data_IF_115598238005
#
_entry.id   IF_115598238005
#
_cell.length_a   1.000
_cell.length_b   1.000
_cell.length_c   1.000
_cell.angle_alpha   90.00
_cell.angle_beta   90.00
_cell.angle_gamma   90.00
#
_symmetry.space_group_name_H-M   'P 1'
#
loop_
_entity.id
_entity.type
_entity.pdbx_description
1 polymer ?
#
# COMPACT_ATOMS: atom_id res chain seq x y z
N UNK A 1 -19.90 -3.54 26.19
CA UNK A 1 -19.23 -4.82 26.07
C UNK A 1 -18.67 -4.89 25.08
N UNK A 2 -17.05 -5.63 25.45
CA UNK A 2 -16.08 -5.53 24.34
C UNK A 2 -15.76 -6.25 22.74
N UNK A 3 -15.76 -5.06 22.32
CA UNK A 3 -15.24 -5.36 20.68
C UNK A 3 -14.15 -6.57 20.44
N UNK A 4 -13.50 -6.27 21.75
CA UNK A 4 -12.40 -7.28 21.40
C UNK A 4 -12.66 -8.83 21.85
N UNK A 5 -14.38 -9.86 21.61
CA UNK A 5 -14.86 -10.92 21.13
C UNK A 5 -14.65 -10.77 19.77
N UNK A 6 -15.35 -9.74 18.43
CA UNK A 6 -15.63 -10.12 17.56
C UNK A 6 -14.43 -10.51 16.70
N UNK A 7 -13.20 -9.88 17.13
CA UNK A 7 -11.40 -9.89 16.05
C UNK A 7 -11.68 -11.33 16.00
N UNK A 8 -11.96 -12.27 17.26
CA UNK A 8 -11.04 -13.50 18.00
C UNK A 8 -12.37 -14.83 16.91
N UNK A 9 -13.62 -14.15 16.99
CA UNK A 9 -14.26 -14.55 16.13
C UNK A 9 -14.45 -14.61 14.68
N UNK A 10 -13.37 -13.51 14.12
CA UNK A 10 -13.70 -13.39 13.21
C UNK A 10 -12.41 -13.86 11.98
N UNK A 11 -10.99 -13.98 13.29
CA UNK A 11 -9.91 -14.92 13.10
C UNK A 11 -10.28 -16.26 13.09
N UNK A 12 -11.02 -16.49 14.14
CA UNK A 12 -11.53 -18.42 14.17
C UNK A 12 -12.27 -18.79 13.30
N UNK A 13 -12.98 -17.77 13.11
CA UNK A 13 -14.07 -18.03 11.57
C UNK A 13 -13.16 -18.09 10.05
N UNK A 14 -12.06 -17.42 9.83
CA UNK A 14 -11.48 -17.21 8.71
C UNK A 14 -10.19 -18.58 8.97
N UNK A 15 -9.75 -19.19 9.89
CA UNK A 15 -8.97 -20.13 10.61
C UNK A 15 -9.72 -21.13 10.40
N UNK A 16 -11.21 -21.55 10.87
CA UNK A 16 -12.32 -22.82 11.01
C UNK A 16 -12.36 -22.68 9.35
N UNK A 17 -12.92 -21.80 8.70
CA UNK A 17 -13.68 -22.03 7.18
C UNK A 17 -11.92 -22.59 6.63
N UNK A 18 -11.31 -22.46 6.66
CA UNK A 18 -9.83 -23.17 5.81
C UNK A 18 -9.05 -24.14 6.45
N UNK A 19 -9.65 -24.49 7.66
CA UNK A 19 -8.73 -25.72 8.81
C UNK A 19 -7.75 -26.62 8.03
N UNK A 20 -8.00 -27.05 6.70
CA UNK A 20 -7.21 -28.39 5.75
C UNK A 20 -5.97 -27.86 5.19
N UNK A 21 -5.47 -26.27 5.32
CA UNK A 21 -4.21 -25.93 5.15
C UNK A 21 -3.09 -25.93 6.29
N UNK A 22 -2.67 -27.26 6.23
CA UNK A 22 -1.96 -27.60 7.22
C UNK A 22 -0.44 -26.48 7.47
N UNK A 23 -0.18 -25.87 6.37
CA UNK A 23 0.98 -24.96 5.90
C UNK A 23 0.71 -23.78 7.34
N UNK A 24 -0.83 -23.30 6.74
CA UNK A 24 -1.36 -22.11 7.50
C UNK A 24 -1.30 -22.41 9.19
N UNK A 25 -1.76 -23.16 9.55
CA UNK A 25 -1.77 -23.73 10.71
C UNK A 25 -0.16 -23.74 11.47
N UNK A 26 0.42 -24.75 10.73
CA UNK A 26 1.80 -24.42 11.05
C UNK A 26 2.77 -22.86 11.02
N UNK A 27 2.37 -22.46 10.56
CA UNK A 27 3.01 -20.77 10.63
C UNK A 27 2.16 -20.47 11.93
N UNK A 28 0.90 -20.33 11.85
CA UNK A 28 -0.03 -19.41 13.19
C UNK A 28 0.19 -20.16 14.41
N UNK A 29 0.36 -21.67 14.58
CA UNK A 29 1.16 -22.28 16.03
C UNK A 29 2.53 -21.70 15.91
N UNK A 30 3.49 -21.65 15.58
CA UNK A 30 4.86 -21.27 15.63
C UNK A 30 4.43 -19.27 15.63
N UNK A 31 3.46 -19.13 15.48
CA UNK A 31 3.59 -17.46 15.92
C UNK A 31 2.87 -17.32 17.04
N UNK A 32 2.15 -18.34 17.83
CA UNK A 32 1.51 -18.01 18.95
C UNK A 32 2.06 -18.09 20.23
N UNK A 33 3.26 -18.59 20.45
CA UNK A 33 4.19 -18.83 21.55
C UNK A 33 5.41 -18.10 21.48
N UNK A 34 5.83 -17.65 22.93
CA UNK A 34 7.28 -17.51 22.93
C UNK A 34 8.15 -15.79 22.99
N UNK A 35 9.12 -16.38 23.92
CA UNK A 35 9.23 -15.48 24.76
C UNK A 35 11.02 -14.99 25.83
N UNK A 36 12.13 -14.61 24.67
CA UNK A 36 12.78 -14.17 25.78
C UNK A 36 14.15 -12.69 24.71
N UNK A 37 15.19 -12.68 25.09
CA UNK A 37 15.93 -11.50 24.69
C UNK A 37 17.63 -12.22 25.31
N UNK A 38 18.58 -11.86 24.50
CA UNK A 38 19.59 -11.95 23.46
C UNK A 38 19.23 -11.84 21.89
N UNK A 39 18.91 -10.51 21.44
CA UNK A 39 18.03 -10.61 20.06
C UNK A 39 18.40 -9.61 19.63
N UNK A 40 18.45 -8.54 20.45
CA UNK A 40 18.65 -6.79 19.12
C UNK A 40 20.07 -6.86 18.81
N UNK A 41 21.14 -7.54 19.51
CA UNK A 41 22.55 -7.88 18.45
C UNK A 41 22.47 -8.47 17.22
N UNK A 42 21.68 -9.97 17.47
CA UNK A 42 21.36 -10.97 16.35
C UNK A 42 20.32 -10.35 15.20
N UNK A 43 19.34 -9.06 15.15
CA UNK A 43 18.33 -8.27 14.54
C UNK A 43 18.82 -7.62 14.14
N UNK A 44 20.19 -6.54 14.75
CA UNK A 44 20.75 -5.34 13.85
C UNK A 44 21.45 -6.09 12.54
N UNK A 45 21.08 -7.22 11.70
CA UNK A 45 21.46 -7.93 10.90
C UNK A 45 20.72 -7.84 10.10
N UNK A 46 19.01 -7.78 10.57
CA UNK A 46 18.12 -8.13 9.68
C UNK A 46 17.71 -6.54 9.50
N UNK A 47 16.32 -6.51 8.22
CA UNK A 47 16.05 -5.39 7.89
C UNK A 47 14.42 -5.42 8.36
N UNK A 48 13.48 -4.35 8.43
CA UNK A 48 12.31 -4.70 9.22
C UNK A 48 11.80 -2.95 9.44
N UNK A 49 10.49 -2.52 9.30
CA UNK A 49 10.14 -1.11 9.72
C UNK A 49 11.06 -1.01 11.44
N UNK A 50 11.17 -1.98 12.07
CA UNK A 50 11.92 -1.73 13.24
C UNK A 50 13.54 -1.08 13.46
N UNK A 51 14.16 -1.21 12.37
CA UNK A 51 15.64 -1.54 12.41
C UNK A 51 15.66 -0.48 10.74
N UNK A 52 15.20 0.53 10.50
CA UNK A 52 15.21 1.26 9.56
C UNK A 52 15.40 3.00 10.09
N UNK A 53 14.83 2.89 11.32
CA UNK A 53 15.17 4.18 11.59
C UNK A 53 14.07 5.26 11.58
N UNK A 54 13.00 4.85 11.00
CA UNK A 54 11.97 5.77 10.75
C UNK A 54 10.63 5.27 11.40
N UNK A 55 10.16 6.89 11.99
CA UNK A 55 9.39 6.44 12.90
C UNK A 55 7.89 6.13 12.13
N UNK A 56 7.20 5.63 12.83
CA UNK A 56 5.68 5.08 12.74
C UNK A 56 5.26 5.91 12.86
N UNK A 57 3.59 5.44 12.01
CA UNK A 57 2.75 7.13 11.23
C UNK A 57 1.60 7.17 12.48
N UNK A 58 1.34 8.36 12.95
CA UNK A 58 0.60 8.25 13.51
C UNK A 58 -1.05 8.55 13.62
N UNK A 59 -1.57 7.90 14.67
CA UNK A 59 -3.17 7.06 14.75
C UNK A 59 -3.78 7.46 13.30
N UNK A 60 -3.97 9.03 12.98
CA UNK A 60 -5.08 9.51 12.37
C UNK A 60 -4.58 8.76 10.61
N UNK A 61 -3.69 9.20 10.40
CA UNK A 61 -2.81 8.70 9.10
C UNK A 61 -2.84 6.97 9.30
N UNK A 62 -2.75 6.11 10.25
CA UNK A 62 -3.49 4.57 9.71
C UNK A 62 -4.75 4.86 9.95
N UNK A 63 -5.65 5.27 10.29
CA UNK A 63 -6.60 5.46 10.03
C UNK A 63 -7.32 5.67 8.26
N UNK A 64 -6.23 6.87 7.72
CA UNK A 64 -6.46 7.35 6.07
C UNK A 64 -5.77 6.40 5.57
N UNK A 65 -4.73 5.61 6.02
CA UNK A 65 -3.38 4.78 5.23
C UNK A 65 -5.23 3.27 5.32
N UNK A 66 -5.35 2.68 6.22
CA UNK A 66 -6.43 1.49 6.11
C UNK A 66 -7.63 2.16 5.56
N UNK A 67 -8.40 3.05 5.37
CA UNK A 67 -9.40 3.26 4.28
C UNK A 67 -9.14 3.34 2.71
N UNK A 68 -7.74 3.71 2.48
CA UNK A 68 -6.91 3.68 0.86
C UNK A 68 -5.95 2.45 0.79
N UNK A 69 -6.34 1.55 1.62
CA UNK A 69 -5.84 0.28 1.02
C UNK A 69 -5.99 -0.49 -0.21
N UNK A 70 -7.54 0.11 -1.13
CA UNK A 70 -8.35 -0.35 -2.29
C UNK A 70 -7.13 0.29 -3.48
N UNK A 71 -6.38 1.33 -2.67
CA UNK A 71 -5.68 2.63 -3.89
C UNK A 71 -4.38 1.75 -4.24
N UNK A 72 -4.12 0.62 -3.55
CA UNK A 72 -2.61 0.20 -3.96
C UNK A 72 -2.44 -0.43 -5.19
N UNK A 73 -3.54 -1.01 -6.07
CA UNK A 73 -3.80 -1.27 -7.25
C UNK A 73 -3.20 -2.98 -7.22
N UNK A 74 -2.11 -3.31 -6.65
CA UNK A 74 -1.59 -4.77 -6.82
C UNK A 74 -1.66 -5.41 -5.46
N UNK A 75 -1.22 -6.85 -5.37
CA UNK A 75 -1.05 -7.33 -3.90
C UNK A 75 -0.06 -7.16 -3.72
N UNK A 76 1.28 -6.58 -4.01
CA UNK A 76 2.46 -6.39 -3.66
C UNK A 76 1.80 -4.76 -2.84
N UNK A 77 1.93 -3.57 -3.50
CA UNK A 77 1.64 -2.36 -3.00
C UNK A 77 0.75 -2.46 -1.85
N UNK A 78 -0.41 -3.56 -1.74
CA UNK A 78 -1.03 -3.56 -0.68
C UNK A 78 -0.38 -4.57 0.42
N UNK A 79 0.69 -5.26 0.31
CA UNK A 79 1.78 -5.65 1.57
C UNK A 79 2.27 -5.27 2.65
N UNK A 80 2.88 -3.72 1.19
CA UNK A 80 3.21 -2.76 2.60
C UNK A 80 2.66 -1.67 2.82
N UNK A 81 1.06 -1.02 2.34
CA UNK A 81 0.34 -0.22 3.10
C UNK A 81 0.12 -1.12 4.47
N UNK A 82 -0.23 -2.77 4.17
CA UNK A 82 -0.43 -3.48 5.33
C UNK A 82 0.80 -3.47 6.31
N UNK A 83 2.09 -3.96 5.52
CA UNK A 83 2.64 -3.64 6.22
C UNK A 83 3.35 -2.48 7.46
N UNK A 84 2.93 -1.35 7.04
CA UNK A 84 3.23 -0.20 7.53
C UNK A 84 1.88 0.36 8.24
N UNK A 85 0.70 -0.10 8.19
CA UNK A 85 -0.54 -0.36 9.58
C UNK A 85 0.07 -1.28 10.79
N UNK A 86 0.96 -2.14 9.98
CA UNK A 86 1.35 -3.38 11.03
C UNK A 86 2.57 -2.66 12.19
N UNK A 87 3.43 -2.52 11.43
CA UNK A 87 4.41 -1.63 12.22
C UNK A 87 3.72 -0.64 13.16
N UNK A 88 3.09 0.32 12.66
CA UNK A 88 2.58 1.91 13.24
C UNK A 88 1.59 1.36 14.49
N UNK A 89 0.47 0.46 14.46
CA UNK A 89 -0.25 -0.63 14.65
C UNK A 89 -0.05 -0.84 16.15
N UNK A 90 1.28 -1.58 15.69
CA UNK A 90 2.10 -1.93 16.94
C UNK A 90 2.59 -1.23 17.65
N UNK A 91 3.46 -0.78 16.89
CA UNK A 91 4.50 0.95 17.80
C UNK A 91 3.43 1.76 18.95
N UNK A 92 1.96 2.32 18.10
CA UNK A 92 1.04 2.65 18.93
C UNK A 92 0.34 1.92 20.09
N UNK A 93 1.18 0.98 20.63
CA UNK A 93 0.30 -0.07 21.21
C UNK A 93 -1.28 -1.14 21.16
N UNK A 94 -1.28 -0.81 19.80
CA UNK A 94 -2.35 -1.68 19.06
C UNK A 94 -2.13 -3.01 18.69
N UNK A 95 -1.44 -3.71 19.71
CA UNK A 95 -0.36 -4.64 18.98
C UNK A 95 -0.93 -5.63 18.79
N UNK A 96 -2.22 -6.09 18.79
CA UNK A 96 -3.38 -7.22 18.24
C UNK A 96 -3.75 -6.42 17.10
N UNK A 97 -4.43 -5.34 16.68
CA UNK A 97 -4.19 -4.77 15.33
C UNK A 97 -3.23 -4.80 14.67
N UNK A 98 -2.18 -4.44 15.11
CA UNK A 98 -0.62 -4.37 13.88
C UNK A 98 -0.26 -5.90 13.95
N UNK A 99 -0.82 -6.98 14.47
CA UNK A 99 -0.63 -8.58 14.19
C UNK A 99 -0.93 -9.08 13.33
N UNK A 100 -2.40 -8.05 13.73
CA UNK A 100 -3.56 -9.26 12.37
C UNK A 100 -3.29 -8.71 10.90
N UNK A 101 -2.48 -7.24 10.93
CA UNK A 101 -2.02 -6.73 9.76
C UNK A 101 -1.20 -7.76 9.26
N UNK A 102 -0.05 -7.70 10.37
CA UNK A 102 1.13 -8.80 9.50
C UNK A 102 1.22 -9.85 9.03
N UNK A 103 -0.30 -10.58 9.96
CA UNK A 103 -0.75 -11.85 9.37
C UNK A 103 -1.60 -11.96 7.95
N UNK A 104 -1.88 -10.50 7.69
CA UNK A 104 -2.84 -10.16 6.24
C UNK A 104 -1.66 -10.45 5.33
N UNK A 105 -0.40 -9.90 5.78
CA UNK A 105 0.96 -9.82 4.77
C UNK A 105 0.77 -11.09 4.36
N UNK A 106 1.19 -11.58 5.17
CA UNK A 106 1.62 -13.64 5.34
C UNK A 106 0.71 -14.34 4.82
N UNK A 107 -0.77 -13.96 4.58
CA UNK A 107 -1.57 -14.42 3.54
C UNK A 107 -1.50 -14.04 2.09
N UNK A 108 -0.80 -13.10 1.88
CA UNK A 108 0.14 -13.22 0.37
C UNK A 108 0.80 -14.17 -0.41
N UNK A 109 1.80 -14.37 0.65
CA UNK A 109 2.92 -15.63 0.71
C UNK A 109 1.72 -17.17 -0.09
N UNK A 110 0.48 -17.04 0.73
CA UNK A 110 0.03 -19.05 0.40
C UNK A 110 -0.03 -18.92 -0.84
N UNK A 111 -0.33 -20.08 -1.07
CA UNK A 111 -0.66 -20.63 -2.78
C UNK A 111 -2.61 -20.88 -2.73
N UNK A 112 -2.46 -20.02 -3.71
CA UNK A 112 -4.15 -20.10 -4.89
C UNK A 112 -4.80 -18.50 -4.65
N UNK A 113 -5.75 -18.67 -5.20
CA UNK A 113 -6.26 -17.45 -6.00
C UNK A 113 -7.23 -16.48 -4.62
N UNK A 114 -7.77 -17.03 -4.08
CA UNK A 114 -7.96 -16.26 -2.49
C UNK A 114 -6.71 -15.46 -2.47
N UNK A 115 -5.60 -15.82 -2.03
CA UNK A 115 -4.69 -15.22 -1.34
C UNK A 115 -3.15 -14.05 -1.53
N UNK A 116 -3.23 -15.55 -2.82
CA UNK A 116 -2.02 -14.19 -3.80
C UNK A 116 -3.09 -14.53 -5.58
N UNK A 117 -3.03 -13.20 -6.28
CA UNK A 117 -4.13 -13.47 -6.97
C UNK A 117 -3.68 -13.68 -7.88
N UNK A 118 -2.17 -14.26 -8.30
CA UNK A 118 -1.33 -14.51 -9.44
C UNK A 118 -0.50 -13.37 -9.44
N UNK A 119 -0.50 -12.50 -8.46
CA UNK A 119 0.32 -11.24 -8.85
C UNK A 119 2.17 -11.49 -9.28
N UNK A 120 2.27 -11.51 -10.19
CA UNK A 120 3.53 -11.93 -10.71
C UNK A 120 4.83 -11.19 -9.77
N UNK A 121 4.61 -10.27 -9.93
CA UNK A 121 6.00 -9.63 -8.76
C UNK A 121 5.95 -9.99 -7.57
N UNK A 122 4.43 -10.53 -6.92
CA UNK A 122 4.62 -10.95 -5.50
C UNK A 122 5.32 -12.71 -5.65
N UNK A 123 5.49 -12.96 -6.79
CA UNK A 123 5.92 -14.88 -7.05
C UNK A 123 7.17 -14.20 -7.13
N UNK A 124 7.58 -13.11 -8.24
CA UNK A 124 8.85 -12.87 -8.20
C UNK A 124 9.80 -12.60 -7.28
N UNK A 125 9.88 -12.01 -6.19
CA UNK A 125 10.28 -11.34 -5.39
C UNK A 125 9.11 -12.09 -3.99
N UNK A 126 8.45 -12.91 -3.75
CA UNK A 126 8.59 -13.61 -2.63
C UNK A 126 9.38 -14.08 -1.77
N UNK A 127 10.89 -14.06 -1.99
CA UNK A 127 11.74 -14.68 -1.11
C UNK A 127 11.88 -12.87 -0.12
N UNK A 128 11.71 -12.11 -0.83
CA UNK A 128 12.35 -10.83 -0.58
C UNK A 128 11.23 -10.27 0.76
N UNK A 129 9.81 -10.40 0.03
CA UNK A 129 8.73 -10.30 1.30
C UNK A 129 8.84 -10.65 1.85
N UNK A 130 8.78 -12.42 1.82
CA UNK A 130 8.78 -12.88 3.41
C UNK A 130 10.04 -12.72 3.89
N UNK A 131 11.27 -12.39 3.66
CA UNK A 131 12.70 -11.95 4.41
C UNK A 131 11.86 -11.06 5.67
N UNK A 132 11.10 -9.84 4.68
CA UNK A 132 10.61 -8.67 5.52
C UNK A 132 9.94 -8.88 6.66
N UNK A 133 8.89 -10.03 6.33
CA UNK A 133 7.81 -10.30 6.83
C UNK A 133 7.91 -10.89 7.95
N UNK A 134 9.38 -12.06 8.01
CA UNK A 134 9.49 -12.77 8.89
C UNK A 134 10.43 -11.66 10.29
N UNK A 135 11.08 -11.04 9.53
CA UNK A 135 12.27 -9.78 10.32
C UNK A 135 10.95 -8.97 10.90
N UNK A 136 10.19 -8.58 10.60
CA UNK A 136 9.06 -7.79 11.30
C UNK A 136 8.29 -8.19 12.27
N UNK A 137 8.20 -9.68 12.48
CA UNK A 137 7.52 -10.73 13.10
C UNK A 137 8.43 -10.73 14.45
N UNK A 138 9.52 -10.94 13.84
CA UNK A 138 10.58 -11.36 15.05
C UNK A 138 10.87 -9.74 15.66
N UNK A 139 10.94 -8.74 15.26
CA UNK A 139 11.18 -7.14 16.15
C UNK A 139 9.80 -7.10 16.81
N UNK A 140 8.42 -7.39 16.05
CA UNK A 140 7.51 -7.45 17.05
C UNK A 140 7.44 -8.00 18.57
N UNK A 141 7.76 -9.67 18.58
CA UNK A 141 7.88 -10.60 19.38
C UNK A 141 9.24 -10.56 20.18
N UNK A 142 10.02 -9.52 20.20
CA UNK A 142 10.87 -8.99 20.94
C UNK A 142 10.82 -7.65 21.72
N UNK A 143 9.95 -6.58 21.20
CA UNK A 143 9.52 -5.21 21.86
C UNK A 143 8.45 -5.26 22.61
N UNK A 144 7.85 -6.49 22.30
CA UNK A 144 6.54 -6.63 23.66
C UNK A 144 7.43 -7.25 25.27
N UNK A 145 8.51 -7.14 25.65
CA UNK A 145 9.31 -7.22 26.79
C UNK A 145 9.90 -5.99 27.18
N UNK A 146 9.22 -6.24 28.20
CA UNK A 146 9.77 -4.76 29.78
C UNK A 146 10.39 -5.36 30.36
N UNK A 147 10.55 -6.24 31.18
CA UNK A 147 11.02 -7.23 31.68
C UNK A 147 12.36 -8.17 31.68
N UNK A 148 13.46 -7.87 32.19
CA UNK A 148 14.57 -9.02 31.73
C UNK A 148 14.77 -10.67 32.35
N UNK A 149 13.61 -10.82 31.69
CA UNK A 149 13.98 -12.23 32.12
C UNK A 149 15.34 -12.99 31.20
N UNK A 150 15.66 -14.00 31.87
CA UNK A 150 16.70 -15.03 31.46
C UNK A 150 16.82 -16.23 30.24
N UNK A 151 17.27 -15.65 28.92
CA UNK A 151 17.45 -15.95 28.20
C UNK A 151 16.44 -15.67 26.91
N UNK A 152 16.75 -16.25 25.56
CA UNK A 152 15.93 -16.13 24.13
C UNK A 152 14.93 -17.56 24.77
N UNK A 153 13.49 -17.70 24.92
CA UNK A 153 12.81 -18.87 24.27
C UNK A 153 13.03 -19.54 23.15
N UNK A 154 13.29 -20.81 23.31
CA UNK A 154 14.16 -21.47 21.89
C UNK A 154 13.08 -21.17 20.55
N UNK A 155 11.67 -21.62 20.85
CA UNK A 155 10.80 -21.48 19.56
C UNK A 155 11.52 -20.09 18.58
N UNK A 156 11.41 -19.36 18.86
CA UNK A 156 11.78 -18.10 18.59
C UNK A 156 13.22 -17.64 18.34
N UNK A 157 14.51 -18.07 19.17
CA UNK A 157 15.54 -18.74 18.70
C UNK A 157 15.78 -19.46 17.32
N UNK A 158 15.01 -20.69 17.55
CA UNK A 158 14.91 -21.29 15.93
C UNK A 158 13.80 -20.55 14.82
N UNK A 159 13.17 -20.21 15.32
CA UNK A 159 12.29 -19.13 14.23
C UNK A 159 13.79 -18.31 13.40
N UNK A 160 13.76 -17.13 14.41
CA UNK A 160 15.17 -16.36 14.00
C UNK A 160 15.82 -16.94 13.34
N UNK A 161 16.91 -17.84 13.42
CA UNK A 161 17.81 -19.11 13.10
C UNK A 161 17.45 -19.01 11.29
N UNK A 162 16.07 -19.77 11.34
CA UNK A 162 15.75 -19.77 9.99
C UNK A 162 15.80 -18.43 8.38
N UNK A 163 15.88 -17.25 9.26
CA UNK A 163 15.66 -15.67 8.98
C UNK A 163 17.30 -15.80 7.87
N UNK A 164 16.95 -16.05 6.62
CA UNK A 164 18.37 -15.45 5.67
C UNK A 164 18.83 -14.26 6.02
N UNK A 165 20.18 -13.73 6.39
CA UNK A 165 20.47 -12.90 6.22
C UNK A 165 20.52 -11.98 5.38
N UNK A 166 20.39 -10.69 4.72
CA UNK A 166 19.97 -10.08 4.26
C UNK A 166 20.38 -9.86 3.28
N UNK A 167 22.27 -9.99 3.80
CA UNK A 167 23.38 -9.90 2.42
C UNK A 167 23.58 -10.71 1.72
N UNK A 168 22.73 -12.73 2.44
CA UNK A 168 22.61 -13.66 1.22
C UNK A 168 21.68 -14.04 0.43
N UNK A 169 20.58 -12.73 0.32
CA UNK A 169 19.31 -12.69 -0.66
C UNK A 169 20.25 -12.38 -2.19
N UNK A 170 19.74 -12.86 -3.26
CA UNK A 170 19.80 -12.65 -4.52
C UNK A 170 19.80 -10.70 -4.88
N UNK A 171 20.50 -10.60 -5.83
CA UNK A 171 19.87 -8.90 -6.20
C UNK A 171 18.79 -8.20 -6.23
N UNK A 172 17.98 -9.29 -7.17
CA UNK A 172 16.89 -9.03 -7.27
C UNK A 172 15.59 -8.88 -6.06
N UNK A 173 15.80 -9.64 -5.18
CA UNK A 173 15.09 -9.80 -4.02
C UNK A 173 16.20 -8.38 -2.86
N UNK A 174 16.85 -8.62 -3.05
CA UNK A 174 17.77 -7.32 -2.13
C UNK A 174 17.17 -6.10 -2.71
N UNK A 175 16.80 -5.83 -3.84
CA UNK A 175 16.28 -4.30 -5.25
C UNK A 175 14.81 -4.42 -4.39
N UNK A 176 14.23 -5.63 -4.00
CA UNK A 176 12.75 -5.34 -3.46
C UNK A 176 12.93 -4.76 -2.22
N UNK A 177 13.67 -5.41 -1.13
CA UNK A 177 14.08 -4.70 0.16
C UNK A 177 14.35 -3.20 0.36
N UNK A 178 15.08 -2.87 -0.40
CA UNK A 178 15.27 -0.91 -0.78
C UNK A 178 14.27 -0.64 -1.34
N UNK A 179 13.42 -0.94 -2.10
CA UNK A 179 12.07 -0.38 -2.28
C UNK A 179 11.05 -0.43 -1.24
N UNK A 180 10.89 -1.58 -0.84
CA UNK A 180 10.41 -1.59 0.39
C UNK A 180 10.77 -1.02 1.70
N UNK A 181 12.26 -0.59 1.88
CA UNK A 181 12.31 0.57 3.10
C UNK A 181 12.03 1.58 2.61
N UNK A 182 12.37 1.65 1.68
CA UNK A 182 12.55 3.36 0.65
C UNK A 182 10.57 3.58 0.64
N UNK A 183 9.79 3.20 1.13
CA UNK A 183 8.17 3.28 1.61
C UNK A 183 8.00 3.40 2.67
N UNK A 184 9.04 3.35 3.34
CA UNK A 184 8.64 3.58 4.84
C UNK A 184 9.66 5.25 5.39
N UNK A 185 10.55 5.38 4.05
CA UNK A 185 11.26 7.08 4.24
C UNK A 185 10.83 7.96 3.87
N UNK A 186 11.20 9.76 4.03
CA UNK A 186 11.08 10.68 3.57
C UNK A 186 11.33 10.83 1.93
N UNK A 187 11.15 11.78 1.52
CA UNK A 187 10.78 12.01 0.19
C UNK A 187 12.36 11.91 -0.51
N UNK A 188 13.30 12.22 -0.13
CA UNK A 188 14.80 11.65 -0.40
C UNK A 188 15.67 10.44 -0.14
N UNK A 189 14.82 9.57 1.07
CA UNK A 189 15.10 7.86 1.18
C UNK A 189 14.59 7.48 -0.04
N UNK A 190 13.48 7.69 -0.28
CA UNK A 190 12.81 6.93 -1.40
C UNK A 190 13.37 7.08 -2.66
N UNK A 191 13.72 8.21 -3.05
CA UNK A 191 14.17 8.27 -4.71
C UNK A 191 16.03 7.59 -4.23
N UNK A 192 16.30 8.17 -3.42
CA UNK A 192 18.31 7.15 -3.40
C UNK A 192 17.95 5.79 -2.77
N UNK A 193 16.45 4.79 -2.65
CA UNK A 193 16.72 3.81 -2.53
C UNK A 193 16.04 3.42 -3.32
N UNK A 194 15.35 3.90 -3.99
CA UNK A 194 14.66 3.32 -5.78
C UNK A 194 15.89 3.24 -6.59
N UNK A 195 16.53 4.59 -6.71
CA UNK A 195 18.00 4.25 -7.34
C UNK A 195 19.19 3.36 -7.37
N UNK A 196 19.04 3.15 -6.32
CA UNK A 196 19.87 1.42 -5.62
C UNK A 196 18.82 0.38 -6.35
N UNK A 197 17.95 0.02 -6.15
CA UNK A 197 17.59 -0.75 -6.54
C UNK A 197 16.96 -1.09 -7.99
N UNK A 198 17.25 -0.39 -8.92
CA UNK A 198 17.37 0.20 -10.26
C UNK A 198 18.18 -0.25 -10.92
N UNK A 199 19.69 -0.27 -9.88
CA UNK A 199 20.96 -0.44 -9.94
C UNK A 199 21.66 -1.96 -9.84
N UNK A 200 20.55 -2.22 -8.76
CA UNK A 200 20.71 -3.86 -8.63
C UNK A 200 19.83 -4.54 -9.18
N UNK A 201 18.70 -4.01 -9.86
CA UNK A 201 17.67 -4.87 -10.57
C UNK A 201 17.04 -3.98 -11.76
N UNK A 202 17.88 -3.26 -12.93
CA UNK A 202 17.49 -3.05 -14.06
C UNK A 202 16.07 -3.03 -15.15
N UNK A 203 15.61 -4.32 -14.82
CA UNK A 203 14.66 -5.09 -15.60
C UNK A 203 13.61 -5.14 -14.86
N UNK A 204 13.63 -4.98 -13.83
CA UNK A 204 12.43 -4.86 -12.94
C UNK A 204 11.53 -3.36 -13.07
N UNK A 205 10.50 -3.38 -13.75
CA UNK A 205 9.56 -1.89 -14.02
C UNK A 205 9.03 -1.08 -12.48
N UNK A 206 8.74 -2.20 -11.38
CA UNK A 206 8.24 -1.69 -10.35
C UNK A 206 8.94 -0.94 -9.79
N UNK A 207 10.70 -0.72 -9.56
CA UNK A 207 11.15 -0.06 -8.94
C UNK A 207 11.81 1.80 -9.65
N UNK A 208 11.39 1.20 -10.85
CA UNK A 208 11.09 2.28 -11.84
C UNK A 208 9.92 3.20 -11.74
N UNK A 209 8.72 2.18 -11.70
CA UNK A 209 7.08 3.24 -11.10
C UNK A 209 7.89 3.54 -9.88
N UNK A 210 8.10 3.12 -8.81
CA UNK A 210 8.58 3.59 -7.39
C UNK A 210 8.96 4.89 -7.58
N UNK A 211 10.63 5.31 -8.21
CA UNK A 211 11.38 6.48 -8.75
C UNK A 211 10.01 7.71 -9.52
N UNK A 212 9.45 6.89 -10.71
CA UNK A 212 8.75 7.80 -11.33
C UNK A 212 7.27 8.16 -10.69
N UNK A 213 6.99 7.31 -9.64
CA UNK A 213 5.99 8.03 -9.11
C UNK A 213 6.28 8.97 -7.80
N UNK A 214 7.24 9.11 -7.49
CA UNK A 214 7.79 9.54 -6.11
C UNK A 214 8.40 11.43 -7.26
N UNK A 215 8.96 11.00 -8.50
CA UNK A 215 9.58 12.26 -8.65
C UNK A 215 7.90 13.14 -9.25
N UNK A 216 7.37 12.76 -9.65
CA UNK A 216 5.43 13.04 -10.14
C UNK A 216 5.37 13.85 -8.41
N UNK A 217 5.28 13.10 -7.94
CA UNK A 217 4.72 13.47 -6.08
C UNK A 217 5.64 14.59 -5.57
N UNK A 218 6.88 14.50 -5.92
CA UNK A 218 7.51 16.15 -5.64
C UNK A 218 7.01 17.13 -6.55
N UNK A 219 7.17 17.28 -8.11
CA UNK A 219 7.14 17.98 -9.32
C UNK A 219 5.96 18.30 -9.07
N UNK A 220 4.52 17.90 -8.20
CA UNK A 220 3.20 18.41 -7.41
C UNK A 220 3.22 19.30 -6.62
N UNK A 221 4.08 18.61 -5.20
CA UNK A 221 4.09 19.46 -4.46
C UNK A 221 5.17 21.14 -4.43
N UNK A 222 5.78 20.57 -5.87
CA UNK A 222 6.65 22.77 -6.18
C UNK A 222 5.48 22.87 -7.11
N UNK A 223 4.57 22.66 -7.37
CA UNK A 223 3.78 23.10 -8.11
C UNK A 223 4.05 23.35 -9.59
N UNK A 224 5.08 22.36 -9.97
CA UNK A 224 5.36 22.12 -11.32
C UNK A 224 4.59 21.35 -11.97
N UNK A 225 4.15 21.81 -13.39
CA UNK A 225 2.87 21.87 -14.35
C UNK A 225 4.14 20.68 -15.57
N UNK A 226 4.93 20.71 -15.80
CA UNK A 226 5.53 20.32 -16.79
C UNK A 226 6.28 18.59 -16.22
N UNK A 227 6.09 17.64 -16.60
CA UNK A 227 6.97 16.52 -16.26
C UNK A 227 8.62 16.24 -16.34
N UNK A 228 8.90 16.19 -15.54
CA UNK A 228 11.08 15.79 -15.80
C UNK A 228 10.64 15.00 -16.62
N UNK A 229 12.30 14.78 -17.18
CA UNK A 229 12.52 13.19 -18.44
C UNK A 229 12.58 12.26 -17.56
N UNK A 230 13.30 12.67 -16.62
CA UNK A 230 13.73 11.17 -15.67
C UNK A 230 12.19 10.71 -15.01
N UNK A 231 11.08 11.51 -14.70
CA UNK A 231 10.28 11.49 -14.53
C UNK A 231 8.94 10.63 -15.61
N UNK A 232 9.27 11.03 -16.91
CA UNK A 232 8.65 10.38 -17.52
C UNK A 232 9.44 9.06 -18.29
N UNK A 233 10.49 8.92 -18.41
CA UNK A 233 11.41 7.90 -18.96
C UNK A 233 11.39 6.85 -17.77
N UNK A 234 11.36 6.67 -16.60
CA UNK A 234 11.14 5.85 -15.34
C UNK A 234 9.87 4.96 -15.86
N UNK A 235 8.35 6.21 -15.76
CA UNK A 235 7.27 5.32 -15.74
C UNK A 235 7.10 4.83 -17.17
N UNK A 236 7.41 5.62 -18.43
CA UNK A 236 7.45 4.36 -19.59
C UNK A 236 7.97 2.81 -19.28
N UNK A 237 9.79 2.82 -18.86
CA UNK A 237 10.04 2.35 -18.82
C UNK A 237 9.06 1.11 -18.17
N UNK A 238 8.51 1.54 -16.46
CA UNK A 238 7.79 0.82 -15.67
C UNK A 238 6.76 -0.27 -16.65
N UNK A 239 5.92 0.52 -17.57
CA UNK A 239 4.87 0.34 -17.81
C UNK A 239 5.03 -1.04 -19.04
N UNK A 240 6.85 -0.67 -19.95
CA UNK A 240 7.45 -1.45 -20.70
C UNK A 240 7.77 -2.94 -19.80
N UNK A 241 8.21 -2.63 -18.53
CA UNK A 241 8.93 -4.17 -18.01
C UNK A 241 7.94 -4.64 -17.62
N UNK A 242 6.94 -4.12 -16.65
CA UNK A 242 5.92 -5.01 -15.60
C UNK A 242 4.58 -3.88 -15.95
N UNK A 243 3.85 -4.16 -16.95
CA UNK A 243 2.24 -3.83 -17.34
C UNK A 243 1.66 -4.03 -16.01
N UNK A 244 1.46 -3.16 -15.66
CA UNK A 244 0.07 -3.32 -14.06
C UNK A 244 -0.81 -2.36 -13.76
N UNK A 245 -2.11 -2.80 -12.93
CA UNK A 245 -2.58 -1.61 -12.63
C UNK A 245 -2.39 0.17 -12.53
N UNK A 246 -1.21 -0.09 -11.57
CA UNK A 246 -0.49 1.39 -11.24
C UNK A 246 0.81 1.64 -11.91
N UNK A 247 1.18 0.94 -12.57
CA UNK A 247 2.23 1.18 -14.07
C UNK A 247 1.21 2.19 -15.18
N UNK A 248 0.34 1.57 -15.58
CA UNK A 248 -0.25 2.43 -16.29
C UNK A 248 -1.57 3.57 -15.69
N UNK A 249 -1.39 3.11 -14.64
CA UNK A 249 -2.53 5.07 -14.06
C UNK A 249 -1.68 6.02 -13.78
N UNK A 250 -0.61 5.70 -13.69
CA UNK A 250 0.63 6.45 -13.18
C UNK A 250 1.96 7.32 -14.13
N UNK A 251 1.52 6.90 -15.14
CA UNK A 251 1.90 7.00 -16.59
C UNK A 251 1.01 7.44 -17.19
N UNK A 252 -0.24 7.35 -17.06
CA UNK A 252 -1.37 8.43 -17.59
C UNK A 252 -1.35 9.61 -16.69
N UNK A 253 -1.20 9.74 -15.24
CA UNK A 253 -1.44 11.33 -14.63
C UNK A 253 -0.40 12.00 -14.86
N UNK A 254 0.94 11.68 -15.25
CA UNK A 254 2.05 12.44 -15.50
C UNK A 254 1.75 13.10 -17.21
N UNK A 255 1.17 11.99 -17.96
CA UNK A 255 0.96 11.98 -19.58
C UNK A 255 -0.20 13.39 -20.06
N UNK A 256 -0.93 13.77 -18.48
CA UNK A 256 -2.54 14.50 -18.76
C UNK A 256 -1.88 15.91 -18.59
N UNK A 257 -0.21 15.99 -18.20
CA UNK A 257 0.15 16.96 -18.12
C UNK A 257 0.91 17.99 -19.42
N UNK A 258 1.17 16.80 -20.25
CA UNK A 258 2.08 16.52 -21.32
C UNK A 258 1.78 17.07 -22.77
N UNK A 259 0.92 18.53 -22.71
CA UNK A 259 0.15 19.04 -23.96
C UNK A 259 -0.83 17.95 -24.71
N UNK A 260 -1.21 18.37 -25.65
CA UNK A 260 -2.31 17.77 -26.39
C UNK A 260 -1.79 16.37 -26.73
N UNK A 261 -0.50 15.78 -27.07
CA UNK A 261 -0.42 14.52 -27.57
C UNK A 261 0.05 14.05 -26.07
N UNK A 262 0.45 14.33 -25.11
CA UNK A 262 0.15 13.96 -23.46
C UNK A 262 -1.11 13.23 -23.59
N UNK A 263 -2.01 14.30 -23.41
CA UNK A 263 -3.20 14.20 -23.27
C UNK A 263 -3.90 13.02 -23.94
N UNK A 264 -3.42 12.35 -25.38
CA UNK A 264 -4.47 11.66 -26.30
C UNK A 264 -3.57 10.38 -25.38
N UNK A 265 -2.24 10.31 -25.60
CA UNK A 265 -1.67 8.71 -24.65
C UNK A 265 -2.48 8.43 -23.15
N UNK A 266 -2.37 9.79 -23.19
CA UNK A 266 -3.26 9.54 -21.26
C UNK A 266 -4.61 8.82 -21.24
N UNK A 267 -5.07 9.07 -21.99
CA UNK A 267 -6.60 8.52 -22.55
C UNK A 267 -6.64 7.10 -22.78
N UNK A 268 -5.52 6.59 -23.94
CA UNK A 268 -5.35 5.62 -24.11
C UNK A 268 -5.25 4.68 -22.94
N UNK A 269 -4.07 5.05 -22.04
CA UNK A 269 -3.77 4.34 -21.26
C UNK A 269 -5.38 4.07 -20.06
N UNK A 270 -5.32 5.52 -19.84
CA UNK A 270 -6.68 4.97 -18.87
C UNK A 270 -7.96 3.94 -19.47
N UNK A 271 -8.13 3.96 -20.84
CA UNK A 271 -9.02 3.01 -21.47
C UNK A 271 -8.62 1.63 -21.22
N UNK A 272 -6.69 1.29 -21.86
CA UNK A 272 -6.47 -0.11 -21.60
C UNK A 272 -6.53 -0.56 -20.23
N UNK A 273 -6.29 0.58 -19.61
CA UNK A 273 -6.31 -0.16 -17.55
C UNK A 273 -7.77 -0.55 -17.59
N UNK A 274 -9.05 0.54 -17.70
CA UNK A 274 -10.10 0.14 -17.62
C UNK A 274 -10.35 -1.14 -18.53
N UNK A 275 -10.21 -1.77 -19.61
CA UNK A 275 -10.50 -2.93 -20.59
C UNK A 275 -9.62 -3.79 -19.65
N UNK A 276 -7.97 -4.11 -18.66
CA UNK A 276 -7.56 -4.75 -18.74
C UNK A 276 -7.97 -5.19 -17.11
N UNK A 277 -8.13 -4.32 -16.22
CA UNK A 277 -8.88 -4.43 -15.12
C UNK A 277 -9.87 -3.70 -14.18
N UNK A 278 -10.82 -4.01 -15.53
CA UNK A 278 -12.32 -2.98 -15.36
C UNK A 278 -13.20 -2.92 -13.78
N UNK A 279 -12.47 -4.36 -12.74
CA UNK A 279 -13.09 -4.38 -11.34
C UNK A 279 -11.95 -4.00 -10.71
N UNK A 280 -11.02 -3.24 -10.63
CA UNK A 280 -9.59 -2.75 -10.26
C UNK A 280 -10.37 -1.84 -9.32
N UNK A 281 -10.13 -1.79 -8.13
CA UNK A 281 -10.89 -0.03 -7.46
C UNK A 281 -9.85 0.92 -7.63
N UNK A 282 -8.29 0.91 -7.93
CA UNK A 282 -7.13 1.99 -7.57
C UNK A 282 -7.44 1.78 -9.11
N UNK A 283 -7.38 1.22 -10.27
CA UNK A 283 -7.90 1.46 -11.65
C UNK A 283 -8.66 2.78 -11.89
N UNK A 284 -10.14 2.02 -11.36
CA UNK A 284 -11.21 2.82 -11.24
C UNK A 284 -11.18 4.51 -10.70
N UNK A 285 -10.37 4.56 -9.52
CA UNK A 285 -10.52 5.33 -8.53
C UNK A 285 -9.24 6.48 -9.70
N UNK A 286 -8.20 5.77 -10.16
CA UNK A 286 -7.02 6.39 -10.99
C UNK A 286 -7.39 7.50 -12.00
N UNK A 287 -8.40 6.34 -13.19
CA UNK A 287 -9.11 6.62 -14.08
C UNK A 287 -9.79 8.17 -13.92
N UNK A 288 -11.07 7.89 -13.05
CA UNK A 288 -11.58 9.19 -12.20
C UNK A 288 -10.71 10.52 -12.34
N UNK A 289 -9.53 10.24 -11.77
CA UNK A 289 -8.61 11.43 -11.50
C UNK A 289 -7.76 12.24 -12.95
N UNK A 290 -7.63 10.69 -13.26
CA UNK A 290 -7.00 11.38 -15.19
C UNK A 290 -7.88 11.93 -15.67
N UNK A 291 -9.75 11.33 -15.81
CA UNK A 291 -10.67 12.22 -16.79
C UNK A 291 -10.68 13.43 -16.35
N UNK A 292 -10.45 13.72 -15.08
CA UNK A 292 -10.79 15.23 -14.61
C UNK A 292 -9.57 15.82 -14.97
N UNK A 293 -8.18 15.45 -14.70
CA UNK A 293 -7.13 16.34 -15.45
C UNK A 293 -7.03 16.75 -16.79
N UNK A 294 -7.34 15.75 -18.10
CA UNK A 294 -7.73 15.89 -19.25
C UNK A 294 -8.80 16.57 -19.52
N UNK A 295 -9.74 16.83 -19.13
CA UNK A 295 -10.86 17.91 -18.97
C UNK A 295 -11.84 17.53 -20.26
N UNK A 296 -12.35 18.64 -20.68
CA UNK A 296 -13.40 18.30 -22.18
C UNK A 296 -14.90 18.67 -21.87
N UNK A 297 -15.51 18.54 -22.29
CA UNK A 297 -17.26 18.97 -21.84
C UNK A 297 -17.43 18.18 -20.53
N UNK A 298 -17.53 19.63 -19.24
CA UNK A 298 -18.06 19.86 -18.18
C UNK A 298 -18.66 18.65 -17.78
N UNK A 299 -20.21 18.29 -18.61
CA UNK A 299 -21.25 17.32 -18.76
C UNK A 299 -20.43 16.11 -18.63
N UNK A 300 -20.15 15.89 -19.61
CA UNK A 300 -19.22 14.51 -19.89
C UNK A 300 -18.32 14.51 -19.21
N UNK A 301 -17.50 14.85 -18.56
CA UNK A 301 -16.31 14.44 -17.74
C UNK A 301 -17.09 14.44 -16.16
N UNK A 302 -17.72 15.35 -15.72
CA UNK A 302 -18.50 14.72 -14.43
C UNK A 302 -19.62 13.76 -14.33
N UNK A 303 -20.25 13.05 -15.58
CA UNK A 303 -21.04 11.85 -15.66
C UNK A 303 -19.99 10.16 -15.99
N UNK A 304 -18.91 10.56 -16.72
CA UNK A 304 -17.26 9.57 -16.63
C UNK A 304 -16.94 9.33 -15.17
N UNK A 305 -16.31 10.37 -14.39
CA UNK A 305 -16.16 10.49 -13.41
C UNK A 305 -16.89 10.16 -11.81
N UNK A 306 -18.02 10.60 -12.22
CA UNK A 306 -19.70 10.31 -11.06
C UNK A 306 -19.34 8.79 -11.28
N UNK A 307 -19.44 8.01 -12.07
CA UNK A 307 -19.47 6.55 -12.83
C UNK A 307 -18.59 5.60 -12.42
N UNK A 308 -17.36 6.25 -12.34
CA UNK A 308 -15.79 5.75 -12.23
C UNK A 308 -15.86 5.64 -10.67
N UNK A 309 -16.07 6.65 -10.07
CA UNK A 309 -16.05 6.66 -8.46
C UNK A 309 -17.28 5.83 -7.57
N UNK A 310 -18.05 5.70 -8.45
CA UNK A 310 -19.74 4.60 -8.07
C UNK A 310 -19.77 3.46 -8.56
N UNK A 311 -18.61 2.99 -9.49
CA UNK A 311 -18.15 1.38 -9.64
C UNK A 311 -16.77 1.17 -8.64
N UNK A 312 -16.29 2.23 -8.40
CA UNK A 312 -14.91 1.54 -7.42
C UNK A 312 -15.44 1.61 -6.15
N UNK A 313 -16.84 2.44 -5.75
CA UNK A 313 -17.35 1.55 -4.46
C UNK A 313 -17.99 0.72 -3.71
N UNK A 314 -18.69 0.07 -5.50
CA UNK A 314 -19.18 -0.99 -5.41
C UNK A 314 -17.88 -2.43 -5.81
N UNK A 315 -17.28 -2.16 -6.37
CA UNK A 315 -15.53 -3.16 -5.97
C UNK A 315 -15.30 -2.84 -4.77
N UNK A 316 -15.34 -2.08 -3.60
CA UNK A 316 -14.51 -2.00 -2.30
C UNK A 316 -15.52 -2.12 -1.49
N UNK A 317 -16.32 -2.13 -1.87
CA UNK A 317 -17.39 -1.52 -0.26
C UNK A 317 -17.72 -0.03 0.03
N UNK A 318 -17.71 -0.01 1.43
CA UNK A 318 -18.15 1.49 1.90
C UNK A 318 -16.88 1.98 2.34
N UNK A 319 -16.11 3.24 1.95
CA UNK A 319 -15.36 4.46 2.36
C UNK A 319 -14.80 5.58 2.13
N UNK A 320 -14.39 6.40 3.58
CA UNK A 320 -14.35 7.69 3.25
C UNK A 320 -13.69 7.98 2.15
N UNK A 321 -12.82 7.69 1.19
CA UNK A 321 -11.81 8.26 0.76
C UNK A 321 -12.93 8.46 -0.73
N UNK A 322 -13.78 7.51 -0.86
CA UNK A 322 -14.06 7.75 -2.27
C UNK A 322 -15.50 8.12 -2.16
N UNK A 323 -16.02 7.95 -0.89
CA UNK A 323 -16.97 9.40 -0.21
C UNK A 323 -16.57 10.54 -0.62
N UNK A 324 -15.63 11.22 -0.06
CA UNK A 324 -14.76 12.24 -0.09
C UNK A 324 -14.88 12.38 -2.11
N UNK A 325 -14.21 12.19 -2.47
CA UNK A 325 -14.05 12.03 -4.14
C UNK A 325 -15.09 12.22 -4.44
N UNK A 326 -16.64 11.37 -4.36
CA UNK A 326 -17.72 11.77 -4.89
C UNK A 326 -18.31 12.92 -4.64
N UNK A 327 -18.38 13.11 -3.32
CA UNK A 327 -18.74 14.40 -2.60
C UNK A 327 -18.45 15.28 -3.41
N UNK A 328 -16.83 15.53 -3.39
CA UNK A 328 -16.18 16.87 -3.84
C UNK A 328 -16.69 16.64 -6.03
N UNK A 329 -17.08 15.70 -6.51
CA UNK A 329 -17.89 15.70 -7.98
C UNK A 329 -19.17 16.44 -7.85
N UNK A 330 -20.18 16.12 -6.86
CA UNK A 330 -21.43 16.39 -6.63
C UNK A 330 -21.24 17.68 -6.59
N UNK A 331 -20.75 18.25 -5.46
CA UNK A 331 -20.28 20.05 -5.45
C UNK A 331 -20.00 20.37 -6.77
N UNK A 332 -18.88 20.06 -7.18
CA UNK A 332 -18.71 21.05 -8.40
C UNK A 332 -19.48 21.07 -9.49
N UNK A 333 -20.63 19.82 -9.71
CA UNK A 333 -21.97 20.15 -10.26
C UNK A 333 -23.02 20.64 -9.91
N UNK A 334 -22.90 21.55 -8.61
CA UNK A 334 -24.01 21.75 -8.09
C UNK A 334 -25.03 20.96 -7.64
N UNK A 335 -24.56 19.79 -7.25
CA UNK A 335 -25.48 19.19 -6.54
C UNK A 335 -25.32 19.11 -4.73
N UNK A 336 -25.25 20.17 -4.63
CA UNK A 336 -24.61 20.10 -2.89
C UNK A 336 -25.48 19.60 -1.95
N UNK A 337 -26.96 19.39 -1.89
CA UNK A 337 -27.23 18.27 -0.92
C UNK A 337 -27.14 16.82 -1.64
N UNK A 338 -26.47 16.41 -2.04
CA UNK A 338 -25.86 15.01 -2.73
C UNK A 338 -24.56 15.12 -1.61
N UNK A 339 -23.66 16.21 -2.95
CA UNK A 339 -22.51 16.14 -1.94
C UNK A 339 -22.28 15.97 -0.34
N UNK A 340 -23.23 16.88 0.29
CA UNK A 340 -23.34 16.82 1.71
C UNK A 340 -23.77 15.65 2.27
N UNK A 341 -24.57 14.86 1.30
CA UNK A 341 -25.12 13.01 2.32
C UNK A 341 -23.72 12.29 2.30
N UNK A 342 -22.73 12.41 0.70
CA UNK A 342 -21.55 11.73 0.82
C UNK A 342 -20.43 12.24 1.74
N UNK A 343 -20.23 13.67 1.86
CA UNK A 343 -19.57 13.98 3.22
C UNK A 343 -19.71 13.41 4.70
N UNK A 344 -20.72 13.47 5.16
CA UNK A 344 -22.22 13.04 5.92
C UNK A 344 -21.36 11.52 6.50
N UNK A 345 -21.45 10.92 5.11
CA UNK A 345 -21.29 9.47 5.08
C UNK A 345 -19.53 8.86 5.39
N UNK A 346 -18.54 9.91 4.37
CA UNK A 346 -17.37 9.64 4.99
C UNK A 346 -16.85 9.48 6.34
N UNK A 347 -17.53 11.03 6.83
CA UNK A 347 -17.27 11.02 8.30
C UNK A 347 -17.77 9.86 9.28
N UNK A 348 -19.00 9.57 9.05
CA UNK A 348 -19.23 8.29 9.85
C UNK A 348 -18.59 7.11 9.73
N UNK A 349 -17.49 6.93 8.47
CA UNK A 349 -16.97 5.92 8.32
C UNK A 349 -15.80 5.92 9.13
N UNK A 350 -15.10 6.94 8.81
CA UNK A 350 -13.45 7.50 9.70
C UNK A 350 -13.66 9.04 9.35
N UNK A 351 -13.89 9.61 10.59
CA UNK A 351 -13.68 11.28 10.93
C UNK A 351 -11.64 11.38 10.65
N UNK A 352 -11.04 10.78 11.48
CA UNK A 352 -9.39 10.81 10.89
C UNK A 352 -9.65 10.67 9.90
N UNK A 353 -9.59 9.61 8.81
CA UNK A 353 -9.34 9.60 7.20
C UNK A 353 -10.12 10.86 6.84
N UNK A 354 -11.13 11.50 6.87
CA UNK A 354 -11.72 12.70 5.89
C UNK A 354 -10.51 14.06 6.66
N UNK A 355 -10.09 13.66 7.73
CA UNK A 355 -9.34 14.76 8.83
C UNK A 355 -8.08 15.28 7.63
N UNK A 356 -7.77 14.03 7.28
CA UNK A 356 -6.54 13.37 6.67
C UNK A 356 -6.37 13.82 5.14
N UNK A 357 -7.33 13.47 4.70
CA UNK A 357 -7.47 13.59 3.22
C UNK A 357 -7.99 14.90 3.19
N UNK A 358 -8.31 15.93 4.04
CA UNK A 358 -8.50 17.29 3.82
C UNK A 358 -7.30 18.13 4.06
N UNK A 359 -6.39 17.28 4.30
CA UNK A 359 -4.73 18.53 4.65
C UNK A 359 -3.88 17.85 2.50
N UNK A 360 -4.52 16.86 2.06
CA UNK A 360 -4.21 16.76 0.86
C UNK A 360 -4.59 17.32 -0.14
N UNK A 361 -6.00 18.02 0.38
CA UNK A 361 -6.50 18.73 -0.99
C UNK A 361 -6.23 20.17 -0.57
N UNK A 362 -6.16 21.19 -1.87
CA UNK A 362 -6.58 22.42 -2.06
C UNK A 362 -7.44 23.48 -1.62
N UNK A 363 -6.96 24.10 -1.31
CA UNK A 363 -8.12 25.09 -0.11
C UNK A 363 -9.51 25.46 -0.57
N UNK A 364 -10.13 25.73 -2.20
CA UNK A 364 -11.14 26.27 -1.99
C UNK A 364 -12.42 25.10 -2.00
N UNK A 365 -12.42 24.21 -1.83
CA UNK A 365 -13.52 23.30 -1.00
C UNK A 365 -13.61 23.24 0.63
N UNK A 366 -13.40 24.23 1.42
CA UNK A 366 -13.50 24.75 2.58
C UNK A 366 -14.58 25.46 3.03
N UNK A 367 -15.74 25.76 2.34
CA UNK A 367 -16.53 26.76 2.31
C UNK A 367 -17.82 25.97 1.59
#
# INVERSE_FOLDING_TARGET
>A
MTEGGDMRLMINELVNKRRDDKAVMRLLQRMQEVGGCDCEARMAKFKSPFSWGWAAQPMPRCAYIADKLFQAGTDWNLAFDKLNLAYSLYTWSKRAEGRAKLVECYMLLLPGPSFNRGCPIVNDHREALRYLLDSTWASMCLVQRKQPCTGIDPVLAEFISTIKPYNTLPLEQKAAVLVMEGRFSDDEGLLRLARRAIALSPDEGEWKHMLGWKLQGQRVKQGGSVPGTEELAMLRDAVRLRRSPDTLTRLAISLADCGPAGRTEARQLVDQALAEYPDNAAVLSQAAHVVQLLGGSVQAVYNEVENLYTRALAVTGDCAHLRMKLGMVLQQRGKARQAKQQFQRAAAISLDAVEEFMKDVPFPFAK
#
